data_IF_638131395262
#
_entry.id   IF_638131395262
#
_cell.length_a   1.000
_cell.length_b   1.000
_cell.length_c   1.000
_cell.angle_alpha   90.00
_cell.angle_beta   90.00
_cell.angle_gamma   90.00
#
_symmetry.space_group_name_H-M   'P 1'
#
loop_
_entity.id
_entity.type
_entity.pdbx_description
1 polymer ?
#
# COMPACT_ATOMS: atom_id res chain seq x y z
N UNK A 1 -14.53 35.75 24.34
CA UNK A 1 -13.38 35.34 24.59
C UNK A 1 -13.60 33.40 25.33
N UNK A 2 -13.72 32.81 24.36
CA UNK A 2 -13.52 31.58 24.93
C UNK A 2 -12.45 30.58 23.92
N UNK A 3 -12.12 30.41 24.54
CA UNK A 3 -10.72 29.25 23.59
C UNK A 3 -11.31 27.83 23.67
N UNK A 4 -12.07 27.35 22.89
CA UNK A 4 -12.13 26.06 21.75
C UNK A 4 -10.83 25.10 22.19
N UNK A 5 -10.61 24.67 22.84
CA UNK A 5 -9.60 23.28 22.97
C UNK A 5 -10.37 22.24 22.53
N UNK A 6 -9.88 22.29 21.46
CA UNK A 6 -10.20 20.78 20.50
C UNK A 6 -9.37 19.28 20.95
N UNK A 7 -9.68 18.94 21.55
CA UNK A 7 -9.24 17.71 22.10
C UNK A 7 -9.05 16.77 20.78
N UNK A 8 -7.84 16.53 20.28
CA UNK A 8 -7.69 15.27 19.09
C UNK A 8 -7.60 13.80 19.89
N UNK A 9 -8.95 13.21 19.65
CA UNK A 9 -8.90 12.03 20.63
C UNK A 9 -8.54 11.26 19.51
N UNK A 10 -7.59 10.71 19.90
CA UNK A 10 -6.37 9.60 19.25
C UNK A 10 -7.02 8.42 19.76
N UNK A 11 -8.70 7.91 19.53
CA UNK A 11 -9.14 6.63 19.27
C UNK A 11 -9.27 5.91 18.73
N UNK A 12 -7.87 5.24 18.08
CA UNK A 12 -7.70 4.01 17.66
C UNK A 12 -8.97 2.98 17.51
N UNK A 13 -10.10 3.28 17.84
CA UNK A 13 -11.00 2.26 18.02
C UNK A 13 -10.73 1.47 16.53
N UNK A 14 -10.93 -0.33 17.04
CA UNK A 14 -10.67 -0.95 15.46
C UNK A 14 -12.00 -0.66 15.30
N UNK A 15 -11.97 -0.40 13.82
CA UNK A 15 -13.17 -0.56 12.71
C UNK A 15 -13.60 -1.84 12.92
N UNK A 16 -15.02 -1.91 13.71
CA UNK A 16 -15.77 -3.18 13.91
C UNK A 16 -16.07 -4.07 12.55
N UNK A 17 -15.89 -3.65 11.06
CA UNK A 17 -16.14 -4.14 9.67
C UNK A 17 -15.18 -5.28 9.55
N UNK A 18 -15.55 -5.72 8.94
CA UNK A 18 -15.11 -6.63 8.69
C UNK A 18 -13.33 -7.19 7.42
N UNK A 19 -12.65 -7.76 8.10
CA UNK A 19 -11.44 -7.43 7.83
C UNK A 19 -11.18 -8.67 6.67
N UNK A 20 -11.18 -9.55 7.75
CA UNK A 20 -11.00 -11.80 7.40
C UNK A 20 -12.01 -11.72 5.84
N UNK A 21 -11.95 -11.70 4.74
CA UNK A 21 -12.77 -12.33 3.87
C UNK A 21 -12.40 -13.72 3.51
N UNK A 22 -13.31 -13.92 3.05
CA UNK A 22 -13.16 -15.40 2.45
C UNK A 22 -13.03 -15.58 0.74
N UNK A 23 -12.82 -16.35 -0.03
CA UNK A 23 -12.13 -16.59 -0.93
C UNK A 23 -13.13 -15.86 -2.21
N UNK A 24 -14.71 -16.21 -2.02
CA UNK A 24 -15.49 -15.68 -2.71
C UNK A 24 -15.83 -14.85 -2.52
N UNK A 25 -16.19 -13.49 -1.19
CA UNK A 25 -16.27 -12.49 -0.96
C UNK A 25 -15.05 -11.59 -1.47
N UNK A 26 -13.77 -11.66 -1.51
CA UNK A 26 -12.73 -11.55 -2.46
C UNK A 26 -12.76 -11.21 -3.59
N UNK A 27 -13.28 -12.50 -4.61
CA UNK A 27 -13.66 -12.54 -5.85
C UNK A 27 -14.63 -11.51 -6.02
N UNK A 28 -15.50 -11.55 -5.43
CA UNK A 28 -17.01 -10.73 -5.42
C UNK A 28 -16.36 -8.79 -5.60
N UNK A 29 -15.71 -8.15 -4.64
CA UNK A 29 -14.88 -7.23 -4.91
C UNK A 29 -14.18 -6.63 -5.63
N UNK A 30 -13.18 -7.95 -6.46
CA UNK A 30 -12.23 -7.86 -7.37
C UNK A 30 -13.24 -7.65 -8.73
N UNK A 31 -14.23 -8.56 -9.31
CA UNK A 31 -14.73 -8.34 -10.39
C UNK A 31 -15.71 -6.70 -10.51
N UNK A 32 -16.15 -6.32 -9.16
CA UNK A 32 -16.14 -4.99 -9.22
C UNK A 32 -15.60 -4.13 -9.33
N UNK A 33 -14.06 -4.04 -9.12
CA UNK A 33 -12.92 -3.15 -9.51
C UNK A 33 -12.38 -3.49 -10.67
N UNK A 34 -12.39 -4.36 -11.26
CA UNK A 34 -11.59 -4.37 -12.75
C UNK A 34 -12.83 -3.40 -13.76
N UNK A 35 -13.97 -3.35 -13.60
CA UNK A 35 -14.52 -2.21 -13.73
C UNK A 35 -14.37 -0.70 -13.72
N UNK A 36 -13.25 -0.69 -12.11
CA UNK A 36 -13.07 0.94 -12.19
C UNK A 36 -11.76 1.38 -12.79
N UNK A 37 -12.10 2.93 -11.98
CA UNK A 37 -10.24 3.05 -12.55
C UNK A 37 -10.31 3.80 -10.75
N UNK A 38 -8.76 4.13 -11.41
CA UNK A 38 -8.50 4.44 -9.96
C UNK A 38 -8.18 6.20 -9.51
N UNK A 39 -9.46 6.42 -9.31
CA UNK A 39 -9.99 8.17 -8.82
C UNK A 39 -10.16 7.62 -7.51
N UNK A 40 -10.09 9.06 -7.06
CA UNK A 40 -10.66 9.14 -5.40
C UNK A 40 -11.98 9.17 -5.40
N UNK A 41 -12.72 9.41 -6.43
CA UNK A 41 -14.34 9.23 -6.37
C UNK A 41 -14.47 7.65 -6.49
N UNK A 42 -13.95 6.53 -6.97
CA UNK A 42 -13.98 4.97 -7.13
C UNK A 42 -14.30 4.77 -5.72
N UNK A 43 -13.14 5.09 -5.09
CA UNK A 43 -13.03 4.87 -3.42
C UNK A 43 -14.42 4.85 -2.69
N UNK A 44 -15.33 5.66 -3.15
CA UNK A 44 -16.44 6.39 -2.21
C UNK A 44 -17.30 5.53 -2.70
N UNK A 45 -17.53 5.45 -3.89
CA UNK A 45 -18.51 3.88 -4.35
C UNK A 45 -18.25 2.76 -4.14
N UNK A 46 -16.73 2.67 -4.04
CA UNK A 46 -16.70 1.18 -3.60
C UNK A 46 -16.82 0.92 -2.00
N UNK A 47 -16.80 2.14 -1.29
CA UNK A 47 -17.59 1.94 0.15
C UNK A 47 -18.85 1.93 0.54
N UNK A 48 -19.53 2.31 -0.44
CA UNK A 48 -20.89 2.64 -0.69
C UNK A 48 -21.37 0.88 -0.66
N UNK A 49 -20.50 0.98 -1.99
CA UNK A 49 -21.14 -1.09 -2.71
C UNK A 49 -21.03 -1.66 -1.99
N UNK A 50 -19.70 -2.07 -0.50
CA UNK A 50 -19.41 -2.72 0.33
C UNK A 50 -19.44 -2.23 1.69
N UNK A 51 -20.52 -1.86 2.21
CA UNK A 51 -20.48 -1.02 3.49
C UNK A 51 -20.44 -1.75 4.94
N UNK A 52 -20.03 -3.14 4.53
CA UNK A 52 -19.91 -4.13 5.73
C UNK A 52 -18.24 -4.45 5.52
N UNK A 53 -17.65 -4.25 5.02
CA UNK A 53 -16.02 -4.30 4.96
C UNK A 53 -15.21 -2.79 5.43
N UNK A 54 -14.03 -3.12 5.79
CA UNK A 54 -12.69 -1.82 6.68
C UNK A 54 -12.84 -1.12 4.99
N UNK A 55 -12.75 0.45 5.22
CA UNK A 55 -12.11 0.86 3.89
C UNK A 55 -10.77 1.15 3.81
N UNK A 56 -10.25 0.81 4.59
CA UNK A 56 -8.67 -0.11 4.38
C UNK A 56 -8.43 -0.98 3.28
N UNK A 57 -9.36 -2.30 3.54
CA UNK A 57 -9.42 -3.09 3.39
C UNK A 57 -9.66 -3.56 1.58
N UNK A 58 -10.74 -2.75 1.44
CA UNK A 58 -11.36 -2.16 0.42
C UNK A 58 -10.00 -1.27 -0.83
N UNK A 59 -9.93 -0.39 -0.47
CA UNK A 59 -8.36 0.62 -0.84
C UNK A 59 -7.42 -0.48 -0.98
N UNK A 60 -6.87 -1.93 0.06
CA UNK A 60 -5.94 -1.88 -0.11
C UNK A 60 -5.56 -3.20 -1.54
N UNK A 61 -7.29 -3.98 -1.51
CA UNK A 61 -7.65 -4.58 -2.65
C UNK A 61 -7.77 -4.09 -3.49
N UNK A 62 -8.21 -2.67 -4.01
CA UNK A 62 -8.55 -2.41 -5.20
C UNK A 62 -7.21 -1.62 -5.87
N UNK A 63 -6.17 -1.09 -4.69
CA UNK A 63 -4.74 -0.63 -5.43
C UNK A 63 -4.07 -2.26 -5.97
N UNK A 64 -3.94 -3.09 -4.89
CA UNK A 64 -3.39 -4.70 -5.73
C UNK A 64 -3.60 -4.97 -6.48
N UNK A 65 -5.18 -5.08 -7.08
CA UNK A 65 -5.88 -5.32 -8.26
C UNK A 65 -5.14 -4.63 -9.66
N UNK A 66 -5.84 -3.50 -9.34
CA UNK A 66 -5.43 -2.22 -9.86
C UNK A 66 -4.02 -2.52 -10.86
N UNK A 67 -2.73 -2.66 -9.62
CA UNK A 67 -1.36 -2.81 -9.66
C UNK A 67 -1.22 -3.92 -10.91
N UNK A 68 -1.35 -5.00 -10.42
CA UNK A 68 -1.67 -6.40 -11.23
C UNK A 68 -2.18 -6.15 -12.60
N UNK A 69 -3.12 -5.79 -12.89
CA UNK A 69 -3.54 -5.44 -14.46
C UNK A 69 -2.64 -4.51 -15.10
N UNK A 70 -2.19 -3.50 -14.19
CA UNK A 70 -1.67 -3.06 -15.05
C UNK A 70 -0.04 -3.18 -15.18
N UNK A 71 0.51 -4.00 -14.25
CA UNK A 71 1.66 -4.61 -14.38
C UNK A 71 1.66 -5.49 -16.03
N UNK A 72 0.21 -6.27 -16.27
CA UNK A 72 0.08 -6.73 -17.62
C UNK A 72 0.32 -6.28 -18.91
N UNK A 73 -0.20 -4.32 -18.44
CA UNK A 73 -0.52 -3.80 -20.09
C UNK A 73 0.23 -3.07 -19.81
N UNK A 74 1.18 -2.50 -19.10
CA UNK A 74 2.18 -1.31 -19.03
C UNK A 74 3.27 -1.69 -19.80
N UNK A 75 3.92 -2.60 -21.05
CA UNK A 75 4.77 -2.68 -21.56
C UNK A 75 3.78 -2.02 -23.30
N UNK A 76 2.72 -2.38 -23.28
CA UNK A 76 1.72 -1.50 -24.56
C UNK A 76 2.12 0.04 -24.69
N UNK A 77 1.64 0.41 -23.47
CA UNK A 77 1.89 1.78 -23.06
C UNK A 77 3.62 2.81 -23.28
N UNK A 78 4.79 1.71 -23.69
CA UNK A 78 6.13 2.33 -23.24
C UNK A 78 6.31 2.09 -24.68
N UNK A 79 5.45 2.04 -25.99
CA UNK A 79 5.98 1.96 -27.10
C UNK A 79 5.97 2.84 -27.77
N UNK A 80 7.70 3.91 -28.13
CA UNK A 80 7.66 4.74 -28.88
C UNK A 80 6.17 5.64 -29.42
N UNK A 81 5.56 5.23 -30.75
CA UNK A 81 4.76 5.37 -31.13
C UNK A 81 2.93 5.71 -30.39
N UNK A 82 2.43 4.93 -29.37
CA UNK A 82 2.02 5.03 -28.18
C UNK A 82 1.99 6.04 -27.48
N UNK A 83 3.57 6.54 -26.45
CA UNK A 83 3.91 8.09 -26.00
C UNK A 83 3.48 8.79 -26.80
N UNK A 84 3.89 9.07 -28.26
CA UNK A 84 3.82 10.17 -29.05
C UNK A 84 2.49 10.20 -29.34
N UNK A 85 1.65 9.36 -29.59
CA UNK A 85 0.04 9.82 -29.92
C UNK A 85 -0.44 10.01 -28.73
N UNK A 86 -0.03 9.81 -27.46
CA UNK A 86 -0.28 10.36 -25.97
C UNK A 86 -0.25 11.84 -25.90
N UNK A 87 1.23 12.38 -26.26
CA UNK A 87 1.63 13.44 -26.35
C UNK A 87 1.27 13.97 -26.99
N UNK A 88 0.64 14.07 -28.47
CA UNK A 88 -0.23 14.87 -29.10
C UNK A 88 -1.61 15.21 -29.20
N UNK A 89 -2.42 14.35 -28.09
CA UNK A 89 -3.61 14.60 -27.78
C UNK A 89 -3.19 14.90 -26.87
N UNK A 90 -2.61 15.01 -25.78
CA UNK A 90 -2.37 16.06 -24.68
C UNK A 90 -2.34 17.77 -24.91
N UNK A 91 -1.18 17.73 -26.37
CA UNK A 91 -1.15 19.10 -27.33
C UNK A 91 -2.18 19.88 -27.60
N UNK A 92 -3.18 18.61 -27.89
CA UNK A 92 -4.44 19.43 -28.94
C UNK A 92 -5.26 19.98 -27.84
N UNK A 93 -5.65 19.44 -26.63
CA UNK A 93 -6.28 19.27 -25.63
C UNK A 93 -5.78 20.53 -24.64
N UNK A 94 -4.73 20.96 -24.32
CA UNK A 94 -4.12 21.71 -23.73
C UNK A 94 -3.94 23.03 -24.49
N UNK A 95 -4.25 23.40 -25.63
CA UNK A 95 -4.64 24.04 -26.78
C UNK A 95 -6.14 24.75 -26.51
N UNK A 96 -7.17 23.64 -26.57
CA UNK A 96 -8.40 24.04 -26.81
C UNK A 96 -8.95 23.95 -25.49
N UNK A 97 -8.09 24.10 -24.07
CA UNK A 97 -9.00 24.51 -23.36
C UNK A 97 -8.64 25.32 -22.25
N UNK A 98 -7.38 26.22 -23.07
CA UNK A 98 -6.39 27.20 -22.03
C UNK A 98 -7.42 27.91 -20.66
N UNK A 99 -9.16 27.53 -20.97
CA UNK A 99 -9.43 28.36 -20.06
C UNK A 99 -10.46 28.07 -18.79
N UNK A 100 -10.60 26.67 -18.96
CA UNK A 100 -11.47 25.76 -17.94
C UNK A 100 -11.08 24.59 -18.02
N UNK A 101 -11.14 24.04 -16.46
CA UNK A 101 -11.29 22.65 -15.92
C UNK A 101 -10.23 21.43 -15.52
N UNK A 102 -10.87 21.11 -14.73
CA UNK A 102 -10.14 19.98 -14.17
C UNK A 102 -10.65 18.34 -15.21
N UNK A 103 -11.64 18.49 -15.93
CA UNK A 103 -11.67 17.25 -16.86
C UNK A 103 -10.68 16.88 -18.20
N UNK A 104 -9.53 17.59 -18.30
CA UNK A 104 -8.67 17.64 -19.22
C UNK A 104 -7.81 16.10 -19.25
N UNK A 105 -7.28 15.30 -18.15
CA UNK A 105 -6.94 13.93 -18.02
C UNK A 105 -8.09 13.06 -18.20
N UNK A 106 -9.43 13.67 -17.35
CA UNK A 106 -10.57 12.56 -17.58
C UNK A 106 -10.67 11.93 -19.05
N UNK A 107 -10.83 12.85 -20.12
CA UNK A 107 -10.77 12.38 -21.17
C UNK A 107 -9.66 11.29 -21.33
N UNK A 108 -8.49 11.59 -21.66
CA UNK A 108 -7.35 10.80 -22.11
C UNK A 108 -7.12 10.00 -21.35
N UNK A 109 -7.22 9.33 -19.76
CA UNK A 109 -7.41 8.81 -19.37
C UNK A 109 -8.36 7.73 -19.17
N UNK A 110 -9.83 8.03 -19.51
CA UNK A 110 -10.74 7.49 -19.52
C UNK A 110 -10.83 6.82 -20.88
N UNK A 111 -10.44 7.17 -22.03
CA UNK A 111 -10.05 6.33 -23.43
C UNK A 111 -8.85 5.14 -23.20
N UNK A 112 -8.01 5.71 -22.30
CA UNK A 112 -7.11 4.30 -21.85
C UNK A 112 -7.12 3.67 -20.76
N UNK A 113 -6.91 2.90 -20.42
CA UNK A 113 -6.55 2.13 -19.28
C UNK A 113 -5.36 2.34 -18.52
N UNK A 114 -4.65 3.36 -18.47
CA UNK A 114 -4.00 3.94 -17.43
C UNK A 114 -4.05 4.92 -16.42
N UNK A 115 -3.32 4.94 -15.29
CA UNK A 115 -3.70 5.77 -14.18
C UNK A 115 -3.14 6.72 -14.91
N UNK A 116 -3.96 8.26 -14.23
CA UNK A 116 -3.17 9.39 -13.93
C UNK A 116 -2.16 9.65 -14.20
N UNK A 117 -1.13 8.94 -12.97
CA UNK A 117 0.17 9.10 -12.70
C UNK A 117 1.41 8.56 -13.50
N UNK A 118 0.49 7.57 -13.88
CA UNK A 118 1.25 6.69 -14.76
C UNK A 118 1.45 8.05 -16.41
N UNK A 119 0.02 7.91 -17.04
CA UNK A 119 0.42 8.88 -18.02
C UNK A 119 0.52 10.19 -17.97
N UNK A 120 0.99 10.72 -16.96
CA UNK A 120 1.81 12.15 -16.63
C UNK A 120 3.09 11.81 -16.49
N UNK A 121 3.55 10.88 -16.33
CA UNK A 121 4.94 10.70 -16.31
C UNK A 121 5.23 10.01 -17.58
N UNK A 122 4.86 9.76 -18.55
CA UNK A 122 5.01 9.38 -20.05
C UNK A 122 4.99 10.68 -21.02
N UNK A 123 3.84 11.31 -20.54
CA UNK A 123 3.63 12.62 -21.02
C UNK A 123 4.84 13.76 -20.71
N UNK A 124 5.67 13.93 -19.35
CA UNK A 124 6.22 14.73 -19.01
C UNK A 124 7.59 13.69 -19.51
N UNK A 125 7.90 12.77 -19.32
CA UNK A 125 9.10 11.81 -20.19
C UNK A 125 9.36 12.49 -21.71
N UNK A 126 8.55 12.43 -22.32
CA UNK A 126 8.01 13.02 -24.01
C UNK A 126 8.45 14.36 -23.95
N UNK A 127 7.87 15.41 -23.27
CA UNK A 127 7.92 16.51 -23.13
C UNK A 127 9.28 17.08 -22.68
N UNK A 128 10.25 16.36 -21.96
CA UNK A 128 11.73 16.50 -21.55
C UNK A 128 12.35 15.85 -23.17
N UNK A 129 12.14 15.41 -24.01
CA UNK A 129 12.89 14.44 -24.46
C UNK A 129 12.92 15.66 -25.58
N UNK A 130 11.66 16.11 -25.73
CA UNK A 130 11.65 17.42 -27.25
C UNK A 130 12.69 18.94 -26.68
N UNK A 131 12.56 19.02 -25.09
CA UNK A 131 13.56 20.09 -24.27
C UNK A 131 14.67 20.35 -24.12
N UNK A 132 15.50 18.84 -24.06
CA UNK A 132 16.44 18.48 -23.78
C UNK A 132 17.59 18.20 -24.98
N UNK A 133 16.72 17.61 -26.26
CA UNK A 133 17.30 16.84 -27.47
C UNK A 133 17.61 15.75 -27.14
N UNK A 134 17.31 15.27 -26.02
CA UNK A 134 18.21 13.65 -25.32
C UNK A 134 16.88 13.14 -24.38
N UNK A 135 17.38 11.79 -23.97
CA UNK A 135 16.62 11.00 -22.96
C UNK A 135 16.87 11.74 -21.61
N UNK A 136 15.44 12.34 -21.32
CA UNK A 136 15.68 12.63 -19.67
C UNK A 136 16.06 11.74 -19.23
N UNK A 137 17.06 12.75 -18.03
CA UNK A 137 17.63 11.22 -16.56
C UNK A 137 16.47 11.15 -16.01
N UNK A 138 16.20 10.01 -15.34
CA UNK A 138 15.30 9.70 -14.31
C UNK A 138 14.98 10.14 -13.12
N UNK A 139 16.35 10.82 -12.67
CA UNK A 139 16.32 11.96 -11.30
C UNK A 139 15.02 12.75 -11.52
N UNK A 140 15.43 13.96 -12.49
CA UNK A 140 14.99 15.03 -13.29
C UNK A 140 13.62 14.71 -13.22
N UNK A 141 13.14 13.55 -14.20
CA UNK A 141 11.96 13.41 -14.40
C UNK A 141 10.72 12.88 -12.66
N UNK A 142 11.84 12.22 -12.11
CA UNK A 142 10.75 11.79 -10.63
C UNK A 142 11.22 12.77 -9.69
N UNK A 143 11.91 14.06 -9.85
CA UNK A 143 11.81 15.16 -9.21
C UNK A 143 11.02 15.79 -9.61
N UNK A 144 10.89 16.17 -11.04
CA UNK A 144 9.54 16.81 -11.32
C UNK A 144 8.21 16.35 -10.69
N UNK A 145 7.89 15.01 -11.04
CA UNK A 145 6.89 14.22 -10.80
C UNK A 145 6.33 14.55 -9.58
N UNK A 146 7.77 14.68 -8.50
CA UNK A 146 7.61 14.94 -6.95
C UNK A 146 7.12 16.12 -6.57
N UNK A 147 7.94 17.49 -7.24
CA UNK A 147 7.32 19.05 -7.11
C UNK A 147 7.47 19.62 -8.40
N UNK A 148 6.00 19.40 -9.27
CA UNK A 148 5.84 19.76 -10.53
C UNK A 148 5.77 21.01 -10.80
N UNK A 149 6.18 22.12 -9.63
CA UNK A 149 6.48 23.72 -10.01
C UNK A 149 7.83 23.70 -10.94
N UNK A 150 8.66 22.56 -10.78
CA UNK A 150 10.28 22.26 -10.99
C UNK A 150 9.95 22.08 -12.59
N UNK A 151 8.52 21.99 -13.56
CA UNK A 151 8.32 21.71 -14.59
C UNK A 151 8.40 23.18 -15.56
N UNK A 152 8.93 23.67 -16.25
CA UNK A 152 9.12 25.01 -17.16
C UNK A 152 7.91 25.54 -18.01
N UNK A 153 7.21 24.47 -18.31
CA UNK A 153 5.64 24.83 -18.77
C UNK A 153 4.68 24.81 -17.76
N UNK A 154 4.39 26.01 -17.15
CA UNK A 154 3.47 25.98 -15.74
C UNK A 154 2.08 24.85 -16.17
N UNK A 155 1.14 24.92 -17.14
CA UNK A 155 0.31 24.45 -17.97
C UNK A 155 0.30 23.10 -17.71
N UNK A 156 1.46 22.42 -18.30
CA UNK A 156 1.46 20.89 -17.96
C UNK A 156 2.04 20.63 -16.50
N UNK A 157 2.58 21.49 -16.12
CA UNK A 157 3.13 21.61 -14.24
C UNK A 157 1.74 21.46 -13.47
N UNK A 158 0.33 21.98 -13.84
CA UNK A 158 -0.92 22.00 -13.46
C UNK A 158 -1.08 20.92 -13.15
N UNK A 159 -1.20 20.32 -14.70
CA UNK A 159 -2.02 19.26 -14.94
C UNK A 159 -1.90 18.29 -14.42
N UNK A 160 0.06 17.86 -14.48
CA UNK A 160 0.28 16.82 -13.44
C UNK A 160 0.72 16.93 -12.15
N UNK A 161 0.37 18.13 -11.62
CA UNK A 161 0.05 18.22 -10.37
C UNK A 161 -1.60 17.40 -10.19
N UNK A 162 -2.56 18.24 -11.44
CA UNK A 162 -3.96 17.47 -10.86
C UNK A 162 -3.68 15.66 -11.08
N UNK A 163 -2.85 15.07 -11.54
CA UNK A 163 -2.71 13.85 -12.29
C UNK A 163 -2.46 13.05 -10.85
N UNK A 164 -0.88 13.95 -10.40
CA UNK A 164 -1.00 13.10 -8.73
C UNK A 164 -1.85 13.17 -7.65
N UNK A 165 -2.54 14.11 -7.51
CA UNK A 165 -3.52 14.36 -6.45
C UNK A 165 -4.84 13.69 -6.35
N UNK A 166 -4.93 13.14 -7.56
CA UNK A 166 -6.70 12.31 -7.97
C UNK A 166 -6.03 11.00 -7.99
N UNK A 167 -5.02 10.86 -8.11
CA UNK A 167 -4.22 9.01 -8.29
C UNK A 167 -4.52 8.01 -7.15
N UNK A 168 -4.92 7.55 -6.62
CA UNK A 168 -5.18 6.57 -5.54
C UNK A 168 -4.98 5.06 -5.82
N UNK A 169 -3.68 4.73 -6.63
CA UNK A 169 -2.81 3.60 -6.59
C UNK A 169 -1.31 3.90 -7.35
N UNK A 170 -0.75 5.17 -7.87
CA UNK A 170 0.04 4.92 -7.98
C UNK A 170 0.58 6.62 -8.21
N UNK A 171 2.09 6.69 -8.35
CA UNK A 171 2.55 8.42 -8.00
C UNK A 171 3.60 8.18 -6.90
N UNK A 172 4.07 9.70 -6.99
CA UNK A 172 5.05 9.95 -5.59
C UNK A 172 3.95 10.33 -4.21
N UNK A 173 2.80 11.26 -4.59
CA UNK A 173 1.74 10.66 -3.57
C UNK A 173 1.67 9.74 -2.60
N UNK A 174 1.01 8.97 -3.70
CA UNK A 174 0.35 7.48 -2.94
C UNK A 174 1.79 6.57 -2.36
N UNK A 175 3.11 6.68 -3.29
CA UNK A 175 4.21 6.13 -2.28
C UNK A 175 4.29 6.95 -1.10
N UNK A 176 4.66 8.42 -1.03
CA UNK A 176 4.72 8.93 0.46
C UNK A 176 3.63 8.47 1.25
N UNK A 177 2.28 8.77 0.89
CA UNK A 177 1.40 7.73 1.95
C UNK A 177 1.40 6.62 2.34
N UNK A 178 1.54 5.29 1.39
CA UNK A 178 2.02 4.15 1.94
C UNK A 178 3.36 3.82 2.47
N UNK A 179 4.19 4.45 2.31
CA UNK A 179 5.37 4.69 3.50
C UNK A 179 5.25 4.65 4.81
N UNK A 180 4.57 6.03 4.96
CA UNK A 180 4.18 6.72 5.70
C UNK A 180 3.65 5.35 6.85
N UNK A 181 1.93 5.00 6.16
CA UNK A 181 1.27 4.30 6.90
C UNK A 181 2.16 2.77 7.05
N UNK A 182 2.96 2.49 6.69
CA UNK A 182 3.96 1.13 6.76
C UNK A 182 4.79 1.63 8.11
N UNK A 183 5.40 2.50 8.17
CA UNK A 183 6.04 3.19 9.23
C UNK A 183 4.94 3.24 10.28
N UNK A 184 3.81 3.91 10.35
CA UNK A 184 3.05 3.91 11.33
C UNK A 184 2.44 2.54 12.29
N UNK A 185 2.38 1.40 11.64
CA UNK A 185 1.96 0.29 11.75
C UNK A 185 3.01 -0.44 12.32
N UNK A 186 4.36 -0.37 11.53
CA UNK A 186 5.25 -0.72 12.82
C UNK A 186 5.56 -0.11 13.75
N UNK A 187 5.64 0.85 14.10
CA UNK A 187 5.56 1.79 15.23
C UNK A 187 4.42 1.42 16.19
N UNK A 188 3.25 1.38 15.86
CA UNK A 188 2.02 0.71 16.45
C UNK A 188 2.46 -0.66 17.12
N UNK A 189 2.98 -1.85 16.27
CA UNK A 189 3.40 -2.72 16.18
C UNK A 189 4.38 -2.94 17.79
N UNK A 190 5.41 -1.72 17.63
CA UNK A 190 6.62 -2.16 19.00
C UNK A 190 5.51 -1.44 20.10
N UNK A 191 4.67 -0.50 20.32
CA UNK A 191 4.57 0.20 21.03
C UNK A 191 3.49 -1.28 21.86
N UNK A 192 2.76 -2.08 20.96
CA UNK A 192 1.75 -2.68 21.52
C UNK A 192 2.52 -3.96 22.32
N UNK A 193 3.63 -4.53 21.66
CA UNK A 193 5.08 -5.26 22.31
C UNK A 193 5.56 -4.70 23.69
N UNK A 194 5.48 -3.05 23.69
CA UNK A 194 5.99 -2.50 25.02
C UNK A 194 5.35 -3.20 26.01
N UNK A 195 3.99 -2.15 25.69
CA UNK A 195 2.69 -2.25 26.55
C UNK A 195 2.64 -3.88 27.10
N UNK A 196 2.52 -4.69 26.48
CA UNK A 196 2.83 -6.13 27.16
C UNK A 196 3.98 -6.83 27.51
N UNK A 197 5.19 -5.73 27.89
CA UNK A 197 6.46 -5.92 28.42
C UNK A 197 7.06 -7.47 27.50
N UNK A 198 7.21 -7.02 26.40
CA UNK A 198 7.72 -7.84 25.86
C UNK A 198 9.15 -7.49 24.98
N UNK A 199 10.03 -8.25 25.08
CA UNK A 199 11.68 -8.21 25.05
C UNK A 199 11.44 -8.37 23.42
N UNK A 200 12.05 -7.86 22.83
CA UNK A 200 12.55 -7.94 21.08
C UNK A 200 13.53 -7.22 20.31
N UNK A 201 13.45 -7.06 19.21
CA UNK A 201 14.92 -6.42 18.17
C UNK A 201 14.35 -5.98 17.23
N UNK A 202 14.32 -5.09 16.75
CA UNK A 202 13.95 -4.39 15.72
C UNK A 202 14.62 -4.49 14.71
N UNK A 203 14.14 -4.18 13.63
CA UNK A 203 14.69 -4.37 12.28
C UNK A 203 16.36 -3.84 12.26
N UNK A 204 16.06 -2.53 12.46
CA UNK A 204 17.28 -1.54 12.39
C UNK A 204 18.21 -2.54 14.04
N UNK A 205 17.79 -2.96 14.54
CA UNK A 205 18.95 -3.44 15.40
C UNK A 205 19.25 -4.60 14.62
N UNK A 206 18.43 -5.46 14.13
CA UNK A 206 18.59 -6.85 13.53
C UNK A 206 19.95 -6.82 12.19
N UNK A 207 19.75 -5.60 11.75
CA UNK A 207 20.74 -5.08 10.50
C UNK A 207 21.59 -4.74 10.97
N UNK A 208 21.88 -3.93 11.85
CA UNK A 208 23.27 -3.76 12.62
C UNK A 208 24.32 -4.96 13.32
N UNK A 209 23.11 -5.40 13.66
CA UNK A 209 23.95 -7.00 13.77
C UNK A 209 24.15 -7.87 12.76
N UNK A 210 24.46 -7.80 11.43
CA UNK A 210 24.72 -7.69 10.24
C UNK A 210 23.69 -8.97 9.44
N UNK A 211 22.89 -9.38 9.77
CA UNK A 211 21.24 -9.75 9.51
C UNK A 211 20.99 -9.35 8.10
N UNK A 212 20.61 -9.95 7.00
CA UNK A 212 20.52 -9.82 5.39
C UNK A 212 19.24 -9.49 5.44
N UNK A 213 18.21 -10.60 5.74
CA UNK A 213 16.77 -10.40 5.43
C UNK A 213 16.26 -10.80 7.00
N UNK A 214 15.83 -9.54 7.40
CA UNK A 214 14.91 -9.24 8.50
C UNK A 214 13.39 -9.48 8.62
N UNK A 215 12.92 -9.86 9.91
CA UNK A 215 11.61 -9.49 9.52
C UNK A 215 11.58 -8.37 10.46
N UNK A 216 10.54 -7.63 10.82
CA UNK A 216 10.22 -6.49 11.42
C UNK A 216 10.63 -6.38 13.11
N UNK A 217 10.82 -7.58 13.87
CA UNK A 217 10.56 -8.03 15.05
C UNK A 217 10.79 -8.90 15.24
N UNK A 218 11.84 -9.42 16.28
CA UNK A 218 12.45 -10.90 16.46
C UNK A 218 12.09 -10.28 18.33
N UNK A 219 11.28 -11.84 18.98
CA UNK A 219 10.74 -11.78 19.65
C UNK A 219 12.67 -12.13 20.99
N UNK A 220 13.00 -11.48 21.68
CA UNK A 220 14.04 -12.25 22.70
C UNK A 220 13.82 -13.55 23.08
N UNK A 221 12.54 -13.56 23.79
CA UNK A 221 11.69 -14.84 24.38
C UNK A 221 10.85 -15.06 23.27
N UNK A 222 10.48 -16.31 23.06
CA UNK A 222 9.21 -16.93 21.91
C UNK A 222 7.84 -16.46 23.45
N UNK A 223 6.69 -16.33 22.36
CA UNK A 223 5.35 -16.39 22.52
C UNK A 223 4.58 -17.63 22.06
N UNK A 224 3.45 -17.45 22.68
CA UNK A 224 2.48 -18.54 22.01
C UNK A 224 1.10 -17.99 21.96
N UNK A 225 0.66 -17.60 20.27
CA UNK A 225 -0.18 -16.91 19.77
C UNK A 225 -1.29 -18.63 19.56
N UNK A 226 -2.46 -18.43 20.16
CA UNK A 226 -3.38 -19.05 19.64
C UNK A 226 -2.88 -20.94 20.12
N UNK A 227 -2.34 -21.51 20.41
CA UNK A 227 -1.34 -22.65 20.95
C UNK A 227 0.04 -22.44 20.19
N UNK A 228 -0.01 -21.71 19.39
CA UNK A 228 1.32 -21.20 18.10
C UNK A 228 2.75 -20.42 18.79
N UNK A 229 3.34 -21.34 18.68
CA UNK A 229 5.05 -20.68 19.07
C UNK A 229 4.87 -19.40 18.12
N UNK A 230 5.41 -18.64 18.13
CA UNK A 230 5.92 -17.49 17.75
C UNK A 230 7.41 -17.05 18.72
N UNK A 231 8.17 -16.49 17.15
CA UNK A 231 9.80 -16.30 17.41
C UNK A 231 9.52 -14.80 16.78
N UNK A 232 8.79 -14.67 15.74
CA UNK A 232 9.14 -13.44 15.07
C UNK A 232 7.51 -12.96 14.68
N UNK A 233 7.53 -11.45 14.29
CA UNK A 233 6.31 -10.83 13.84
C UNK A 233 6.78 -9.95 12.83
N UNK A 234 6.15 -10.44 11.54
CA UNK A 234 5.79 -9.24 10.41
C UNK A 234 4.93 -8.41 9.92
N UNK A 235 4.82 -7.16 9.94
CA UNK A 235 4.11 -6.45 9.82
C UNK A 235 3.71 -5.99 8.63
N UNK A 236 2.39 -6.30 7.74
CA UNK A 236 2.09 -5.93 6.82
C UNK A 236 1.02 -4.74 6.74
N UNK A 237 1.19 -3.55 6.27
CA UNK A 237 0.47 -2.37 6.12
C UNK A 237 -0.59 -2.49 4.71
N UNK A 238 -1.07 -3.29 4.44
CA UNK A 238 -2.04 -4.09 3.41
C UNK A 238 -2.66 -4.95 3.47
N UNK A 239 -3.28 -5.45 2.37
CA UNK A 239 -4.37 -6.90 2.27
C UNK A 239 -3.54 -7.93 1.63
N UNK A 240 -3.41 -9.24 2.55
CA UNK A 240 -2.95 -10.56 1.89
C UNK A 240 -3.93 -11.34 1.33
N UNK A 241 -3.50 -11.32 -0.43
CA UNK A 241 -4.49 -12.12 -1.17
C UNK A 241 -3.64 -12.92 -1.74
N UNK A 242 -4.10 -14.07 -2.37
CA UNK A 242 -3.08 -14.89 -3.11
C UNK A 242 -1.73 -14.82 -3.53
N UNK A 243 -1.94 -13.43 -4.17
CA UNK A 243 -0.32 -13.44 -5.10
C UNK A 243 0.44 -13.08 -4.37
N UNK A 244 0.16 -11.82 -3.59
CA UNK A 244 1.28 -11.17 -2.65
C UNK A 244 1.25 -12.02 -1.59
N UNK A 245 0.72 -12.63 -1.18
CA UNK A 245 0.92 -13.80 0.05
C UNK A 245 1.94 -15.08 -0.57
N UNK A 246 1.67 -15.16 -1.49
CA UNK A 246 2.69 -16.67 -2.15
C UNK A 246 3.98 -15.73 -2.00
N UNK A 247 4.20 -14.82 -2.65
CA UNK A 247 5.29 -14.00 -3.27
C UNK A 247 6.25 -13.54 -1.70
N UNK A 248 5.43 -13.42 -0.69
CA UNK A 248 5.94 -13.07 0.63
C UNK A 248 5.97 -14.26 1.43
N UNK A 249 5.64 -15.77 1.43
CA UNK A 249 6.00 -17.01 1.76
C UNK A 249 7.18 -17.46 1.08
N UNK A 250 7.60 -17.16 -0.34
CA UNK A 250 8.51 -17.23 -1.36
C UNK A 250 10.08 -16.48 -1.15
N UNK A 251 9.59 -15.08 -0.80
CA UNK A 251 11.07 -14.46 -0.88
C UNK A 251 11.61 -13.62 0.37
N UNK A 252 9.95 -14.12 1.56
CA UNK A 252 10.77 -13.37 2.98
C UNK A 252 10.11 -14.59 3.94
N UNK A 253 9.02 -15.00 4.55
CA UNK A 253 8.47 -15.85 5.38
C UNK A 253 9.24 -17.56 5.69
N UNK A 254 9.23 -17.92 4.36
CA UNK A 254 9.95 -19.26 4.74
C UNK A 254 11.52 -19.22 5.07
N UNK A 255 12.39 -17.60 4.53
CA UNK A 255 13.64 -17.68 4.97
C UNK A 255 13.88 -17.02 6.36
N UNK A 256 12.85 -16.05 7.20
CA UNK A 256 12.47 -16.09 8.10
C UNK A 256 12.51 -17.21 8.99
N UNK A 257 11.04 -18.17 8.70
CA UNK A 257 11.25 -19.45 9.27
C UNK A 257 12.43 -20.39 9.73
N UNK A 258 13.44 -20.17 8.50
CA UNK A 258 14.44 -21.05 8.77
C UNK A 258 15.33 -20.52 9.42
N UNK A 259 15.28 -19.52 9.39
CA UNK A 259 16.59 -19.08 10.61
C UNK A 259 16.00 -18.77 11.61
N UNK A 260 14.83 -18.30 12.08
CA UNK A 260 14.63 -17.71 13.31
C UNK A 260 12.86 -19.14 13.63
N UNK A 261 12.34 -19.66 13.30
CA UNK A 261 11.54 -20.80 13.51
C UNK A 261 10.01 -20.13 13.26
N UNK A 262 9.14 -20.53 13.92
CA UNK A 262 7.77 -20.43 13.40
C UNK A 262 7.27 -19.07 13.58
N UNK A 263 6.67 -18.10 13.53
CA UNK A 263 6.28 -16.81 13.36
C UNK A 263 4.96 -16.31 13.11
N UNK A 264 4.44 -15.34 13.09
CA UNK A 264 3.50 -14.15 12.75
C UNK A 264 3.38 -13.08 12.07
N UNK A 265 2.59 -13.25 11.10
CA UNK A 265 2.03 -12.45 10.11
C UNK A 265 0.64 -11.42 10.52
N UNK A 266 0.90 -10.28 10.63
CA UNK A 266 0.03 -9.47 10.56
C UNK A 266 -0.44 -8.66 9.23
N UNK A 267 -1.41 -8.91 9.25
CA UNK A 267 -1.98 -8.16 7.64
C UNK A 267 -2.96 -7.26 8.45
N UNK A 268 -2.41 -5.45 8.81
CA UNK A 268 -3.50 -4.33 9.42
C UNK A 268 -4.75 -4.67 8.64
N UNK A 269 -4.55 -4.49 6.92
CA UNK A 269 -5.82 -4.77 6.40
C UNK A 269 -6.96 -5.80 5.96
N UNK A 270 -6.42 -6.90 6.67
CA UNK A 270 -7.12 -8.21 6.65
C UNK A 270 -6.18 -9.40 5.59
N UNK A 271 -7.32 -10.30 5.24
CA UNK A 271 -6.06 -11.32 4.40
C UNK A 271 -7.76 -12.14 3.91
N UNK A 272 -7.12 -12.74 3.02
CA UNK A 272 -7.91 -14.17 2.51
C UNK A 272 -7.93 -15.43 3.36
N UNK A 273 -9.13 -15.88 4.20
CA UNK A 273 -8.58 -16.49 5.18
C UNK A 273 -8.66 -17.87 5.29
N UNK A 274 -8.93 -18.19 3.92
CA UNK A 274 -8.50 -19.26 3.73
C UNK A 274 -6.79 -19.43 3.35
N UNK A 275 -5.94 -18.32 3.37
CA UNK A 275 -4.69 -18.71 3.44
C UNK A 275 -3.82 -18.76 4.79
N UNK A 276 -4.40 -19.03 5.51
CA UNK A 276 -4.08 -19.07 7.31
C UNK A 276 -4.03 -20.64 7.36
N UNK A 277 -3.59 -21.44 6.36
CA UNK A 277 -3.31 -22.67 6.27
C UNK A 277 -2.10 -23.43 6.53
N UNK A 278 -1.27 -22.56 6.62
CA UNK A 278 0.65 -22.84 7.24
C UNK A 278 0.46 -22.55 8.39
N UNK A 279 -0.45 -22.72 9.61
CA UNK A 279 -0.22 -22.71 10.89
C UNK A 279 0.57 -23.51 11.71
N UNK A 280 -0.02 -25.22 11.14
CA UNK A 280 0.91 -26.14 11.42
C UNK A 280 2.48 -26.68 11.11
N UNK A 281 2.73 -25.16 10.35
CA UNK A 281 3.83 -25.28 9.74
C UNK A 281 4.81 -24.37 10.67
N UNK A 282 3.80 -23.39 11.41
CA UNK A 282 4.86 -22.61 11.77
C UNK A 282 4.50 -20.95 11.31
N UNK A 283 3.86 -20.82 10.44
CA UNK A 283 3.60 -19.32 10.15
C UNK A 283 2.21 -19.10 10.38
N UNK A 284 2.01 -18.01 11.12
CA UNK A 284 0.08 -17.86 11.80
C UNK A 284 -0.01 -16.40 11.65
N UNK A 285 -1.05 -16.46 10.57
CA UNK A 285 -1.82 -15.16 9.80
C UNK A 285 -2.51 -14.54 10.73
N UNK A 286 -2.69 -12.88 10.74
CA UNK A 286 -3.87 -12.25 12.27
C UNK A 286 -3.92 -10.86 11.57
N UNK A 287 -4.81 -10.50 11.57
CA UNK A 287 -5.45 -9.50 11.04
C UNK A 287 -5.70 -7.60 11.83
N UNK A 288 -4.86 -8.26 13.02
CA UNK A 288 -4.53 -7.57 14.37
C UNK A 288 -3.64 -7.59 15.34
N UNK A 289 -3.17 -6.90 16.47
CA UNK A 289 -2.53 -7.68 17.23
C UNK A 289 -3.14 -8.42 18.06
N UNK A 290 -2.24 -9.69 18.67
CA UNK A 290 -3.01 -10.40 19.47
C UNK A 290 -3.35 -10.26 20.47
N UNK A 291 -4.33 -10.42 21.17
CA UNK A 291 -4.68 -10.13 22.59
C UNK A 291 -4.28 -11.38 23.18
N UNK A 292 -4.70 -12.93 22.81
CA UNK A 292 -4.63 -13.90 23.96
C UNK A 292 -2.54 -14.19 23.80
N UNK A 293 -1.64 -13.90 23.71
CA UNK A 293 -0.47 -13.81 23.79
C UNK A 293 -0.07 -14.63 25.44
N UNK A 294 0.27 -15.80 25.63
CA UNK A 294 0.76 -16.44 26.66
C UNK A 294 2.53 -16.31 26.43
N UNK A 295 2.72 -15.64 27.25
CA UNK A 295 4.76 -15.73 28.04
C UNK A 295 4.82 -17.22 28.91
N UNK A 296 6.09 -17.69 28.87
CA UNK A 296 6.92 -18.16 30.00
C UNK A 296 6.76 -18.05 31.15
N UNK A 297 6.33 -16.35 31.89
CA UNK A 297 6.20 -16.06 33.02
C UNK A 297 4.75 -15.71 33.30
N UNK A 298 3.76 -15.94 32.67
CA UNK A 298 2.55 -16.35 32.86
C UNK A 298 1.99 -17.65 33.45
N UNK A 299 2.83 -18.73 34.35
CA UNK A 299 2.75 -19.97 35.03
C UNK A 299 3.03 -19.65 36.63
N UNK A 300 3.15 -18.23 36.43
CA UNK A 300 3.88 -17.97 38.39
C UNK A 300 2.92 -17.44 39.25
N UNK A 301 1.88 -16.32 38.32
CA UNK A 301 0.73 -15.80 38.72
C UNK A 301 -0.80 -16.45 39.05
N UNK A 302 -0.68 -17.79 39.55
CA UNK A 302 -2.20 -18.03 40.18
C UNK A 302 -2.05 -17.67 41.98
N UNK A 303 -2.74 -16.69 42.36
CA UNK A 303 -2.90 -16.44 43.56
C UNK A 303 -3.84 -17.39 44.26
N UNK A 304 -3.36 -17.80 45.11
CA UNK A 304 -4.17 -19.14 46.17
C UNK A 304 -5.94 -17.97 46.50
#
# INVERSE_FOLDING_TARGET
REAADGELSTDTASDPRKMRLSRAEYKQIVRWTEQQRPTRQCMKVLKDKFPNHSQSTLLSIFSLEYQKRTKRTISRHHAPDVIESYYQRYCIIAVSIASYSLCFFSHLYHCVDLSPALMARLILDRFLLDLEGGMPSKTILNSMLKEPSLIPDQILAKHIYQCTINDCCYGPLVDCIKHAIGQEHEVLLCDKLKERNLSFLDENQLRAMGYDKTPDIILEVPVAVEGHIVHWIESKASFGDDHSHRTYLNEQFWSYWNRFGPGLVIYWYGFIGELDCQRDRGILLKDCFPTDIVTLCHAAQQPE
#
